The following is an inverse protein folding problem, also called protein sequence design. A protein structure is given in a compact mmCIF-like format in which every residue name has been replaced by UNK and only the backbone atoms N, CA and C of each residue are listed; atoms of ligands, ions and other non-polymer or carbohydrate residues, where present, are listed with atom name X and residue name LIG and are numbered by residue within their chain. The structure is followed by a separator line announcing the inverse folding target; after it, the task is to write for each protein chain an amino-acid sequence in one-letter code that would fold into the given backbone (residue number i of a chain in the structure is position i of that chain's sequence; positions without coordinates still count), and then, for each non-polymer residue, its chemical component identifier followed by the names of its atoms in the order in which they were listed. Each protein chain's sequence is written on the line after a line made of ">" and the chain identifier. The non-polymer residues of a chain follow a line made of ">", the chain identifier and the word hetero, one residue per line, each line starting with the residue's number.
data_IF_732022216821
#
_entry.id   IF_732022216821
#
_cell.length_a   1.000
_cell.length_b   1.000
_cell.length_c   1.000
_cell.angle_alpha   90.00
_cell.angle_beta   90.00
_cell.angle_gamma   90.00
#
_symmetry.space_group_name_H-M   'P 1'
#
loop_
_entity.id
_entity.type
_entity.pdbx_description
1 polymer ?
#
# COMPACT_ATOMS: atom_id res chain seq x y z
N UNK A 1 43.50 -5.23 -61.14
CA UNK A 1 41.91 -5.24 -60.77
C UNK A 1 42.00 -5.47 -59.25
N UNK A 2 41.70 -5.01 -58.25
CA UNK A 2 41.55 -5.75 -57.17
C UNK A 2 40.29 -5.81 -56.80
N UNK A 3 39.59 -7.08 -56.82
CA UNK A 3 37.66 -7.34 -56.62
C UNK A 3 37.62 -6.83 -54.92
N UNK A 4 36.80 -5.60 -54.59
CA UNK A 4 36.21 -5.56 -53.66
C UNK A 4 35.15 -6.19 -53.06
N UNK A 5 34.89 -7.16 -52.01
CA UNK A 5 33.99 -7.93 -51.56
C UNK A 5 33.24 -6.81 -50.75
N UNK A 6 31.83 -6.97 -50.65
CA UNK A 6 31.47 -5.86 -50.38
C UNK A 6 30.87 -7.06 -48.82
N UNK A 7 30.93 -6.70 -47.66
CA UNK A 7 30.73 -8.12 -46.67
C UNK A 7 31.27 -6.86 -45.73
N UNK A 8 30.28 -6.30 -44.80
CA UNK A 8 30.11 -5.90 -43.06
C UNK A 8 29.11 -4.62 -43.06
N UNK A 9 27.94 -4.90 -44.27
CA UNK A 9 27.11 -3.92 -42.86
C UNK A 9 25.63 -4.78 -42.62
N UNK A 10 25.72 -5.68 -41.73
CA UNK A 10 24.28 -5.08 -41.00
C UNK A 10 24.47 -5.75 -39.69
N UNK A 11 25.16 -4.93 -38.39
CA UNK A 11 25.02 -5.73 -36.84
C UNK A 11 24.81 -4.75 -36.34
N UNK A 12 24.31 -3.74 -36.14
CA UNK A 12 24.20 -2.74 -34.91
C UNK A 12 22.61 -2.12 -34.85
N UNK A 13 21.78 -3.36 -34.83
CA UNK A 13 20.41 -3.22 -34.37
C UNK A 13 19.84 -3.83 -33.15
N UNK A 14 21.03 -4.01 -32.20
CA UNK A 14 20.69 -4.40 -30.53
C UNK A 14 20.73 -2.91 -30.08
N UNK A 15 20.39 -2.18 -30.05
CA UNK A 15 20.57 -1.17 -29.20
C UNK A 15 19.20 -1.19 -28.09
N UNK A 16 18.98 -2.24 -26.97
CA UNK A 16 18.96 -2.04 -26.08
C UNK A 16 17.66 -2.09 -25.60
N UNK A 17 16.85 -2.84 -26.01
CA UNK A 17 15.19 -3.21 -25.18
C UNK A 17 15.70 -3.72 -24.34
N UNK A 18 15.93 -2.80 -23.12
CA UNK A 18 15.45 -3.20 -21.89
C UNK A 18 14.35 -2.62 -21.59
N UNK A 19 13.80 -4.12 -21.51
CA UNK A 19 12.37 -3.40 -21.34
C UNK A 19 12.17 -3.30 -20.22
N UNK A 20 11.95 -1.63 -20.21
CA UNK A 20 11.55 -0.98 -18.60
C UNK A 20 10.72 -1.95 -18.08
N UNK A 21 11.55 -2.34 -17.02
CA UNK A 21 10.66 -3.46 -15.88
C UNK A 21 9.86 -2.47 -15.05
N UNK A 22 8.09 -2.34 -15.06
CA UNK A 22 7.62 -1.64 -14.72
C UNK A 22 7.56 -1.95 -13.27
N UNK A 23 8.27 -0.73 -12.15
CA UNK A 23 8.59 -1.25 -10.89
C UNK A 23 7.25 -1.36 -10.05
N UNK A 24 7.36 -2.28 -9.51
CA UNK A 24 5.58 -2.98 -9.02
C UNK A 24 5.79 -2.59 -7.75
N UNK A 25 5.00 -1.97 -7.08
CA UNK A 25 4.80 -1.34 -5.70
C UNK A 25 4.62 -2.83 -4.97
N UNK A 26 5.18 -3.03 -3.92
CA UNK A 26 4.83 -3.94 -2.78
C UNK A 26 4.55 -3.58 -1.20
N UNK A 27 3.13 -3.89 -1.47
CA UNK A 27 2.91 -3.42 0.01
C UNK A 27 3.80 -3.99 1.12
N UNK A 28 4.20 -5.37 1.29
CA UNK A 28 5.23 -5.52 2.84
C UNK A 28 6.04 -4.37 2.79
N UNK A 29 6.38 -4.02 4.13
CA UNK A 29 7.11 -2.94 4.70
C UNK A 29 6.37 -2.20 5.73
N UNK A 30 7.75 -1.24 5.73
CA UNK A 30 7.21 -0.18 6.97
C UNK A 30 6.81 1.46 5.94
N UNK A 31 5.64 1.73 6.70
CA UNK A 31 5.13 2.63 6.05
C UNK A 31 4.41 4.01 6.71
N UNK A 32 4.49 4.91 6.51
CA UNK A 32 3.82 6.33 7.42
C UNK A 32 3.13 6.99 6.69
N UNK A 33 2.17 7.58 7.32
CA UNK A 33 1.21 8.67 6.83
C UNK A 33 1.22 9.82 7.13
N UNK A 34 0.91 10.68 6.45
CA UNK A 34 0.56 12.42 6.52
C UNK A 34 0.27 12.96 8.50
N UNK A 35 -0.26 11.94 9.24
CA UNK A 35 -0.79 12.05 10.55
C UNK A 35 0.77 11.45 11.40
N UNK A 36 1.81 10.69 10.73
CA UNK A 36 2.88 10.05 11.30
C UNK A 36 2.26 8.98 11.87
N UNK A 37 1.16 7.91 11.73
CA UNK A 37 0.99 7.18 11.78
C UNK A 37 1.92 5.80 11.31
N UNK A 38 1.86 5.11 11.84
CA UNK A 38 3.17 4.16 11.26
C UNK A 38 2.19 2.93 11.44
N UNK A 39 2.10 1.75 9.56
CA UNK A 39 1.75 0.57 9.30
C UNK A 39 2.62 -0.13 8.96
N UNK A 40 3.12 -1.65 9.57
CA UNK A 40 3.75 -2.63 9.20
C UNK A 40 3.24 -3.91 8.42
N UNK A 41 3.04 -4.15 6.88
CA UNK A 41 3.00 -5.16 6.39
C UNK A 41 3.97 -6.41 6.79
N UNK A 42 4.25 -7.53 7.00
CA UNK A 42 5.01 -8.38 7.01
C UNK A 42 5.27 -8.93 6.14
N UNK A 43 3.81 -9.84 5.64
CA UNK A 43 4.08 -11.02 4.20
C UNK A 43 2.54 -10.60 3.79
N UNK A 44 2.47 -11.01 2.42
CA UNK A 44 1.33 -11.24 1.37
C UNK A 44 1.58 -12.41 0.81
N UNK A 45 0.54 -13.39 1.40
CA UNK A 45 0.66 -14.64 0.61
C UNK A 45 0.12 -14.83 -0.92
N UNK A 46 -0.22 -15.84 -1.25
CA UNK A 46 -0.38 -16.44 -2.51
C UNK A 46 -1.74 -15.92 -3.17
N UNK A 47 -2.72 -15.48 -2.03
CA UNK A 47 -4.52 -15.32 -2.58
C UNK A 47 -3.88 -13.92 -2.22
N UNK A 48 -2.96 -13.39 -1.84
CA UNK A 48 -3.49 -11.83 -1.86
C UNK A 48 -3.92 -11.47 -0.30
N UNK A 49 -4.36 -12.45 0.67
CA UNK A 49 -4.02 -12.21 1.89
C UNK A 49 -2.63 -11.29 2.70
N UNK A 50 -2.86 -10.66 3.61
CA UNK A 50 -2.29 -10.31 4.73
C UNK A 50 -2.46 -9.87 5.96
N UNK A 51 -1.33 -9.83 6.94
CA UNK A 51 -1.22 -8.97 8.49
C UNK A 51 -0.36 -7.97 8.98
N UNK A 52 -0.58 -7.68 9.59
CA UNK A 52 0.37 -6.47 9.95
C UNK A 52 0.16 -5.79 11.58
N UNK A 53 0.76 -4.79 11.60
CA UNK A 53 0.12 -4.35 12.99
C UNK A 53 0.21 -2.41 12.60
N UNK A 54 -0.44 -1.91 13.37
CA UNK A 54 -0.70 0.16 12.51
C UNK A 54 -0.52 0.39 14.14
N UNK A 55 -0.12 1.27 13.85
CA UNK A 55 0.31 2.21 15.28
C UNK A 55 0.32 3.83 14.74
N UNK A 56 -1.62 4.01 15.17
CA UNK A 56 -1.57 5.33 15.18
C UNK A 56 -0.57 6.63 15.95
N UNK A 57 -0.56 7.56 15.40
CA UNK A 57 -0.26 8.78 16.17
C UNK A 57 -1.21 9.74 16.42
N UNK A 58 -2.44 9.31 16.48
CA UNK A 58 -4.10 10.41 16.46
C UNK A 58 -4.83 8.67 17.28
N UNK A 59 -5.92 9.57 18.30
CA UNK A 59 -6.80 8.90 18.22
C UNK A 59 -8.29 9.91 18.94
N UNK A 60 -9.30 9.34 19.18
CA UNK A 60 -10.61 10.40 19.55
C UNK A 60 -10.82 9.92 20.78
N UNK A 61 -10.08 9.14 21.28
CA UNK A 61 -9.98 8.32 23.02
C UNK A 61 -9.38 9.25 23.68
N UNK A 62 -9.58 9.37 25.00
CA UNK A 62 -8.28 9.51 25.76
C UNK A 62 -7.71 8.27 26.54
N UNK A 63 -8.02 7.24 25.68
CA UNK A 63 -6.84 6.11 26.40
C UNK A 63 -5.39 5.91 25.48
N UNK A 64 -4.71 5.54 26.26
CA UNK A 64 -3.00 5.27 25.82
C UNK A 64 -3.39 4.53 24.96
N UNK A 65 -2.67 5.13 23.64
CA UNK A 65 -2.81 4.52 22.01
C UNK A 65 -1.32 3.13 21.93
N UNK A 66 -2.15 2.25 21.57
CA UNK A 66 -1.44 0.83 21.83
C UNK A 66 -1.44 0.21 20.20
N UNK A 67 0.30 -0.18 19.87
CA UNK A 67 -0.42 -1.53 18.66
C UNK A 67 -1.61 -2.45 18.31
N UNK A 68 -2.02 -1.99 17.30
CA UNK A 68 -3.23 -2.60 17.06
C UNK A 68 -2.77 -3.62 15.60
N UNK A 69 -3.66 -4.63 16.18
CA UNK A 69 -3.29 -5.99 14.69
C UNK A 69 -3.97 -5.44 13.71
N UNK A 70 -4.17 -5.63 12.12
CA UNK A 70 -4.39 -5.05 10.92
C UNK A 70 -4.46 -6.40 10.27
N UNK A 71 -5.21 -6.80 9.31
CA UNK A 71 -5.82 -7.93 8.35
C UNK A 71 -6.38 -7.37 6.97
N UNK A 72 -6.04 -7.79 5.73
CA UNK A 72 -6.51 -7.29 4.57
C UNK A 72 -6.22 -8.33 3.60
N UNK A 73 -6.54 -7.83 2.38
CA UNK A 73 -6.71 -8.87 1.18
C UNK A 73 -6.36 -7.51 0.19
N UNK A 74 -5.39 -7.78 -0.58
CA UNK A 74 -5.22 -7.18 -2.16
C UNK A 74 -5.96 -7.44 -3.31
N UNK A 75 -6.29 -6.82 -4.36
CA UNK A 75 -6.65 -8.06 -5.43
C UNK A 75 -5.63 -8.62 -6.57
N UNK A 76 -5.88 -9.97 -6.30
CA UNK A 76 -4.90 -11.12 -7.27
C UNK A 76 -5.69 -11.15 -8.55
N UNK A 77 -5.46 -10.84 -9.84
CA UNK A 77 -5.97 -11.15 -10.89
C UNK A 77 -5.00 -11.86 -11.96
N UNK A 78 -5.53 -12.70 -12.65
CA UNK A 78 -4.59 -13.50 -13.98
C UNK A 78 -3.93 -12.62 -14.89
N UNK A 79 -4.74 -11.45 -14.99
CA UNK A 79 -4.41 -10.48 -15.92
C UNK A 79 -4.66 -8.44 -15.08
N UNK A 80 -3.73 -8.99 -14.05
CA UNK A 80 -3.95 -8.05 -13.77
C UNK A 80 -2.89 -6.80 -14.08
N UNK A 81 -3.68 -5.26 -14.25
CA UNK A 81 -2.73 -4.40 -14.85
C UNK A 81 -2.21 -3.10 -13.83
N UNK A 82 -1.13 -3.54 -13.93
CA UNK A 82 -0.36 -2.50 -13.21
C UNK A 82 -0.58 -2.84 -11.55
N UNK A 83 -1.15 -2.21 -10.94
CA UNK A 83 -0.89 -1.54 -9.20
C UNK A 83 -2.26 -2.36 -8.52
N UNK A 84 -2.34 -3.42 -7.79
CA UNK A 84 -3.03 -3.82 -7.12
C UNK A 84 -4.05 -2.55 -5.95
N UNK A 85 -5.60 -2.72 -6.51
CA UNK A 85 -5.96 -2.43 -5.22
C UNK A 85 -6.01 -2.85 -3.64
N UNK A 86 -6.32 -2.86 -2.85
CA UNK A 86 -6.51 -3.54 -1.89
C UNK A 86 -7.27 -2.85 -0.38
N UNK A 87 -8.02 -4.04 0.63
CA UNK A 87 -8.74 -3.05 1.86
C UNK A 87 -8.31 -3.96 2.90
N UNK A 88 -7.66 -3.57 4.01
CA UNK A 88 -7.50 -3.75 5.37
C UNK A 88 -8.64 -3.81 6.40
N UNK A 89 -8.65 -4.24 7.48
CA UNK A 89 -8.87 -3.92 8.84
C UNK A 89 -8.05 -3.79 10.17
N UNK A 90 -8.17 -2.77 10.70
CA UNK A 90 -7.47 -2.42 11.90
C UNK A 90 -8.60 -2.88 13.22
N UNK A 91 -8.13 -3.73 13.68
CA UNK A 91 -9.13 -4.09 15.40
C UNK A 91 -8.30 -2.91 16.21
N UNK A 92 -8.93 -1.91 17.14
CA UNK A 92 -7.99 -1.28 17.87
C UNK A 92 -7.60 -1.67 19.46
N UNK A 93 -6.56 -2.21 19.84
CA UNK A 93 -6.04 -2.52 20.83
C UNK A 93 -6.57 -1.77 22.28
N UNK A 94 -6.76 -0.59 22.33
CA UNK A 94 -7.07 0.44 22.93
C UNK A 94 -8.37 0.90 23.25
N UNK A 95 -9.58 0.84 21.86
CA UNK A 95 -11.10 0.69 22.42
C UNK A 95 -11.74 0.31 21.28
N UNK A 96 -13.20 0.38 22.02
CA UNK A 96 -14.07 -0.63 21.12
C UNK A 96 -14.23 0.49 19.94
N UNK A 97 -13.51 0.23 18.86
CA UNK A 97 -13.78 0.62 17.63
C UNK A 97 -12.98 -0.32 16.57
N UNK A 98 -13.51 -0.07 15.60
CA UNK A 98 -12.36 -0.60 13.93
C UNK A 98 -12.90 -0.02 13.02
N UNK A 99 -11.45 0.27 12.21
CA UNK A 99 -10.94 1.01 11.31
C UNK A 99 -10.94 -0.04 9.78
N UNK A 100 -11.66 0.20 8.78
CA UNK A 100 -11.65 -0.56 7.08
C UNK A 100 -11.02 0.44 6.54
N UNK A 101 -9.94 0.43 5.68
CA UNK A 101 -9.04 0.97 4.91
C UNK A 101 -9.80 0.54 3.79
N UNK A 102 -9.59 1.10 2.56
CA UNK A 102 -9.16 0.77 1.06
C UNK A 102 -8.26 1.76 0.02
N UNK A 103 -7.77 1.17 -1.10
CA UNK A 103 -6.70 1.64 -1.25
C UNK A 103 -5.88 1.23 -2.36
N UNK A 104 -5.40 1.74 -2.74
CA UNK A 104 -4.13 1.57 -4.11
C UNK A 104 -2.79 2.29 -3.96
N UNK A 105 -1.77 1.35 -4.44
CA UNK A 105 -0.59 1.59 -4.28
C UNK A 105 -0.32 2.29 -6.07
N UNK A 106 0.56 3.64 -5.44
CA UNK A 106 1.41 4.08 -6.73
C UNK A 106 2.99 3.86 -6.56
N UNK A 107 3.29 4.09 -8.11
CA UNK A 107 4.71 5.04 -7.81
C UNK A 107 5.01 5.47 -9.17
N UNK A 108 5.27 6.50 -8.46
CA UNK A 108 5.31 7.72 -9.03
C UNK A 108 6.34 7.78 -10.27
N UNK A 109 6.39 9.17 -10.74
CA UNK A 109 7.78 9.02 -12.27
C UNK A 109 8.71 9.04 -12.11
N UNK A 110 8.77 9.76 -10.55
CA UNK A 110 10.50 9.03 -10.03
C UNK A 110 11.06 8.30 -9.09
N UNK A 111 10.10 6.91 -9.23
CA UNK A 111 10.22 5.74 -9.15
C UNK A 111 9.72 5.25 -7.31
N UNK A 112 9.24 6.43 -6.59
CA UNK A 112 8.93 6.54 -5.20
C UNK A 112 7.52 5.71 -5.16
N UNK A 113 7.47 4.61 -4.25
CA UNK A 113 6.43 4.12 -3.54
C UNK A 113 5.19 5.01 -3.22
N UNK A 114 3.49 5.35 -3.05
CA UNK A 114 3.17 5.99 -2.61
C UNK A 114 1.56 5.45 -2.14
N UNK A 115 1.02 5.48 -1.06
CA UNK A 115 -0.04 4.31 -0.76
C UNK A 115 -1.18 5.28 -0.56
N UNK A 116 -2.22 5.80 -1.76
CA UNK A 116 -3.19 6.45 -0.56
C UNK A 116 -4.39 6.09 -0.47
N UNK A 117 -4.86 6.05 0.36
CA UNK A 117 -6.38 5.41 0.76
C UNK A 117 -7.22 6.30 1.36
N UNK A 118 -8.77 5.35 1.62
CA UNK A 118 -9.59 6.23 2.50
C UNK A 118 -9.78 5.03 3.28
N UNK A 119 -10.70 5.51 4.53
CA UNK A 119 -10.66 5.26 5.95
C UNK A 119 -12.14 5.35 6.40
N UNK A 120 -12.41 4.21 6.62
CA UNK A 120 -13.96 4.17 8.11
C UNK A 120 -13.74 3.92 8.93
N UNK A 121 -13.59 4.60 10.38
CA UNK A 121 -13.82 4.58 11.65
C UNK A 121 -15.20 4.25 11.94
N UNK A 122 -15.35 3.10 12.45
CA UNK A 122 -16.62 2.60 13.71
C UNK A 122 -16.63 2.78 14.63
N UNK A 123 -17.44 3.41 14.99
CA UNK A 123 -17.06 3.58 16.82
C UNK A 123 -18.13 2.62 17.25
N UNK A 124 -18.01 1.92 18.47
CA UNK A 124 -18.96 1.28 19.38
C UNK A 124 -20.16 2.29 19.97
N UNK A 125 -21.48 1.87 19.73
CA UNK A 125 -22.48 2.54 19.98
C UNK A 125 -23.48 1.55 20.82
N UNK A 126 -23.91 2.27 22.37
CA UNK A 126 -24.79 1.02 22.57
C UNK A 126 -26.57 1.01 22.74
N UNK A 127 -26.71 1.91 21.57
CA UNK A 127 -27.89 1.64 20.81
C UNK A 127 -27.99 2.25 19.42
N UNK A 128 -28.66 1.36 18.99
CA UNK A 128 -29.16 1.69 17.83
C UNK A 128 -29.55 3.14 16.84
N UNK A 129 -30.54 3.73 18.01
CA UNK A 129 -30.51 4.76 17.79
C UNK A 129 -29.53 5.89 17.32
N UNK A 130 -28.52 5.70 17.80
CA UNK A 130 -26.73 5.87 17.87
C UNK A 130 -26.34 5.79 16.54
N UNK A 131 -26.49 4.66 15.69
CA UNK A 131 -25.74 4.58 14.45
C UNK A 131 -25.22 5.36 13.79
N UNK A 132 -26.04 6.43 13.91
CA UNK A 132 -26.45 7.22 12.62
C UNK A 132 -24.75 8.61 12.70
N UNK A 133 -24.70 8.56 13.84
CA UNK A 133 -23.13 9.27 14.48
C UNK A 133 -21.93 7.96 14.60
N UNK A 134 -22.22 6.62 14.55
CA UNK A 134 -20.89 5.49 14.57
C UNK A 134 -20.12 5.74 13.35
N UNK A 135 -20.14 6.28 12.43
CA UNK A 135 -18.87 6.03 11.46
C UNK A 135 -18.46 7.83 11.00
N UNK A 136 -17.46 7.63 11.49
CA UNK A 136 -16.33 8.62 10.74
C UNK A 136 -15.39 8.01 9.44
N UNK A 137 -15.61 9.26 8.31
CA UNK A 137 -14.56 8.97 7.07
C UNK A 137 -13.47 9.81 6.99
N UNK A 138 -12.28 9.46 6.12
CA UNK A 138 -11.50 10.56 5.99
C UNK A 138 -10.41 9.44 4.72
N UNK A 139 -9.13 9.97 4.79
CA UNK A 139 -8.49 9.86 4.03
C UNK A 139 -7.09 9.70 4.45
N UNK A 140 -5.85 8.75 3.99
CA UNK A 140 -4.48 8.95 4.22
C UNK A 140 -3.59 8.51 3.25
N UNK A 141 -2.68 9.39 3.42
CA UNK A 141 -1.42 9.14 2.10
C UNK A 141 0.00 8.63 2.92
N UNK A 142 0.29 7.30 2.50
CA UNK A 142 1.23 6.60 2.86
C UNK A 142 2.55 6.96 2.46
N UNK A 143 3.82 6.69 2.72
CA UNK A 143 5.04 6.85 1.95
C UNK A 143 5.38 5.63 2.86
N UNK A 144 6.90 5.13 2.14
CA UNK A 144 7.67 4.43 2.77
C UNK A 144 8.33 5.12 4.23
N UNK A 145 8.81 4.07 5.65
CA UNK A 145 9.43 4.69 6.73
C UNK A 145 10.68 4.09 6.74
N UNK A 146 11.23 5.32 5.78
CA UNK A 146 13.01 5.47 6.11
C UNK A 146 14.06 4.57 7.13
N UNK A 147 14.79 3.74 7.20
CA UNK A 147 15.68 3.24 8.04
C UNK A 147 16.26 4.78 8.57
N UNK A 148 16.08 4.83 10.08
CA UNK A 148 17.37 5.78 10.68
C UNK A 148 18.64 5.07 10.45
N UNK A 149 19.33 5.27 10.05
CA UNK A 149 20.51 4.96 9.92
C UNK A 149 21.02 5.27 11.27
#
# INVERSE_FOLDING_TARGET
>A
MLQTTPFLLVLFLALGAHGLSVKKCSLTGRWVNDLGSNMTITTVNANGAFSGTYHTAVTATSNEIKLSPLQGSLQKSPNQKGQPTFGFTVNWSFSDSVTVFTGQCFVDDNGKEVVKTMWLLRSHMDDIKNDWKATRVGTNVFTRLQSQE
#
